data_IF_201452930241
#
_entry.id   IF_201452930241
#
_cell.length_a   1.000
_cell.length_b   1.000
_cell.length_c   1.000
_cell.angle_alpha   90.00
_cell.angle_beta   90.00
_cell.angle_gamma   90.00
#
_symmetry.space_group_name_H-M   'P 1'
#
loop_
_entity.id
_entity.type
_entity.pdbx_description
1 polymer ?
2 non-polymer ?
3 non-polymer ?
4 non-polymer ?
5 water ?
#
# COMPACT_ATOMS: atom_id res chain seq x y z
N UNK A 22 14.37 -4.00 23.24
CA UNK A 22 15.54 -4.72 22.76
C UNK A 22 15.14 -6.10 22.23
N UNK A 23 14.72 -6.98 23.13
CA UNK A 23 14.45 -8.35 22.71
C UNK A 23 13.56 -9.03 23.76
N UNK A 24 13.55 -10.36 23.73
CA UNK A 24 12.56 -11.18 24.39
C UNK A 24 12.18 -12.24 23.39
N UNK A 25 12.82 -12.12 22.23
CA UNK A 25 12.64 -13.02 21.10
C UNK A 25 13.83 -13.97 20.99
N UNK A 26 13.69 -14.97 20.13
CA UNK A 26 14.79 -15.88 19.87
C UNK A 26 15.81 -15.22 18.93
N UNK A 27 16.94 -15.92 18.70
CA UNK A 27 17.89 -15.46 17.70
C UNK A 27 17.27 -15.43 16.32
N UNK A 28 16.48 -16.44 15.97
CA UNK A 28 15.86 -16.51 14.66
C UNK A 28 14.87 -15.37 14.48
N UNK A 29 14.10 -15.04 15.52
CA UNK A 29 13.13 -13.95 15.41
C UNK A 29 13.83 -12.61 15.27
N UNK A 30 14.89 -12.39 16.04
CA UNK A 30 15.61 -11.13 15.95
C UNK A 30 16.35 -10.98 14.63
N UNK A 31 16.91 -12.07 14.10
CA UNK A 31 17.50 -11.98 12.77
C UNK A 31 16.43 -11.81 11.70
N UNK A 32 15.23 -12.34 11.94
CA UNK A 32 14.13 -12.19 10.98
C UNK A 32 13.70 -10.73 10.89
N UNK A 33 13.65 -10.03 12.03
CA UNK A 33 13.31 -8.61 12.02
C UNK A 33 14.44 -7.80 11.41
N UNK A 34 15.69 -8.13 11.74
CA UNK A 34 16.82 -7.38 11.21
C UNK A 34 16.85 -7.44 9.69
N UNK A 35 16.55 -8.60 9.11
CA UNK A 35 16.58 -8.74 7.66
C UNK A 35 15.44 -7.95 7.00
N UNK A 36 14.25 -7.98 7.61
CA UNK A 36 13.14 -7.20 7.08
C UNK A 36 13.40 -5.70 7.22
N UNK A 37 13.92 -5.26 8.37
CA UNK A 37 14.22 -3.84 8.55
C UNK A 37 15.31 -3.39 7.60
N UNK A 38 16.31 -4.24 7.37
CA UNK A 38 17.36 -3.91 6.42
C UNK A 38 16.82 -3.78 5.01
N UNK A 39 15.93 -4.71 4.61
CA UNK A 39 15.31 -4.64 3.29
C UNK A 39 14.46 -3.38 3.14
N UNK A 40 13.75 -3.01 4.21
CA UNK A 40 12.95 -1.80 4.19
C UNK A 40 13.83 -0.56 4.07
N UNK A 41 14.94 -0.52 4.82
CA UNK A 41 15.83 0.62 4.76
C UNK A 41 16.43 0.78 3.37
N UNK A 42 16.72 -0.33 2.69
CA UNK A 42 17.42 -0.25 1.41
C UNK A 42 16.49 0.10 0.26
N UNK A 43 15.20 -0.21 0.37
CA UNK A 43 14.31 -0.16 -0.79
C UNK A 43 13.14 0.80 -0.62
N UNK A 44 13.03 1.51 0.50
CA UNK A 44 11.95 2.45 0.77
C UNK A 44 12.55 3.86 0.72
N UNK A 45 12.29 4.57 -0.36
CA UNK A 45 12.74 5.95 -0.52
C UNK A 45 11.75 6.85 0.21
N UNK A 46 11.99 7.07 1.51
CA UNK A 46 10.99 7.74 2.34
C UNK A 46 10.82 9.21 1.97
N UNK A 47 11.85 9.81 1.39
CA UNK A 47 11.76 11.19 0.92
C UNK A 47 11.32 11.29 -0.54
N UNK A 48 11.13 10.15 -1.21
CA UNK A 48 10.68 10.11 -2.60
C UNK A 48 11.62 10.90 -3.52
N UNK A 49 12.91 10.92 -3.19
CA UNK A 49 13.86 11.75 -3.94
C UNK A 49 13.96 11.32 -5.39
N UNK A 50 13.81 10.02 -5.68
CA UNK A 50 14.03 9.48 -7.00
C UNK A 50 12.74 9.24 -7.77
N UNK A 51 11.63 9.80 -7.31
CA UNK A 51 10.37 9.81 -8.07
C UNK A 51 10.40 11.05 -8.96
N UNK A 52 10.74 10.84 -10.23
CA UNK A 52 10.90 11.92 -11.20
C UNK A 52 10.16 11.57 -12.48
N UNK A 53 10.11 12.54 -13.40
CA UNK A 53 9.59 12.34 -14.76
C UNK A 53 8.15 11.87 -14.77
N UNK A 54 7.40 12.17 -13.71
CA UNK A 54 6.01 11.74 -13.64
C UNK A 54 5.09 12.72 -14.37
N UNK A 55 3.99 12.18 -14.88
CA UNK A 55 3.00 12.99 -15.56
C UNK A 55 2.18 13.77 -14.55
N UNK A 56 1.66 14.91 -15.00
CA UNK A 56 0.84 15.79 -14.19
C UNK A 56 -0.45 16.12 -14.93
N UNK A 57 -1.54 16.39 -14.21
CA UNK A 57 -2.79 16.75 -14.88
C UNK A 57 -2.62 18.01 -15.72
N UNK A 58 -3.03 17.92 -16.98
CA UNK A 58 -2.78 18.95 -17.97
C UNK A 58 -3.13 20.36 -17.56
N UNK A 59 -2.42 21.33 -18.13
CA UNK A 59 -2.64 22.73 -17.81
C UNK A 59 -3.64 23.35 -18.79
N UNK A 78 -22.32 1.63 -21.50
CA UNK A 78 -23.00 2.85 -21.09
C UNK A 78 -23.22 2.86 -19.58
N UNK A 79 -23.60 1.70 -19.03
CA UNK A 79 -23.69 1.51 -17.59
C UNK A 79 -22.33 1.36 -16.93
N UNK A 80 -21.28 1.10 -17.71
CA UNK A 80 -19.93 1.07 -17.16
C UNK A 80 -19.52 2.43 -16.61
N UNK A 81 -19.84 3.49 -17.36
CA UNK A 81 -19.39 4.83 -16.97
C UNK A 81 -19.98 5.26 -15.64
N UNK A 82 -21.26 4.97 -15.41
CA UNK A 82 -21.88 5.31 -14.14
C UNK A 82 -21.13 4.67 -12.98
N UNK A 83 -20.68 3.43 -13.16
CA UNK A 83 -19.91 2.76 -12.12
C UNK A 83 -18.51 3.34 -12.03
N UNK A 84 -17.87 3.58 -13.18
CA UNK A 84 -16.54 4.19 -13.18
C UNK A 84 -16.58 5.57 -12.55
N UNK A 85 -17.66 6.32 -12.79
CA UNK A 85 -17.81 7.64 -12.18
C UNK A 85 -17.96 7.53 -10.67
N UNK A 86 -18.68 6.52 -10.20
CA UNK A 86 -18.77 6.28 -8.76
C UNK A 86 -17.43 5.81 -8.19
N UNK A 87 -16.69 5.01 -8.95
CA UNK A 87 -15.38 4.56 -8.50
C UNK A 87 -14.42 5.73 -8.35
N UNK A 88 -14.40 6.64 -9.33
CA UNK A 88 -13.34 7.65 -9.39
C UNK A 88 -13.51 8.74 -8.35
N UNK A 89 -14.74 9.05 -7.96
CA UNK A 89 -14.97 10.11 -6.99
C UNK A 89 -14.96 9.60 -5.55
N UNK A 90 -14.61 8.33 -5.34
CA UNK A 90 -14.46 7.82 -3.99
C UNK A 90 -13.20 8.34 -3.30
N UNK A 91 -12.25 8.86 -4.07
CA UNK A 91 -11.02 9.42 -3.52
C UNK A 91 -10.70 10.71 -4.26
N UNK A 92 -10.88 11.84 -3.59
CA UNK A 92 -10.58 13.15 -4.14
C UNK A 92 -9.43 13.77 -3.35
N UNK A 93 -8.34 14.09 -4.03
CA UNK A 93 -7.17 14.67 -3.38
C UNK A 93 -6.69 15.87 -4.18
N UNK A 94 -6.26 16.90 -3.47
CA UNK A 94 -5.45 17.94 -4.07
C UNK A 94 -3.99 17.54 -4.01
N UNK A 95 -3.20 18.12 -4.89
CA UNK A 95 -1.80 17.74 -5.06
C UNK A 95 -0.93 18.98 -4.96
N UNK A 96 0.20 18.86 -4.28
CA UNK A 96 1.12 19.97 -4.07
C UNK A 96 2.55 19.53 -4.34
N UNK A 97 3.29 20.38 -5.06
CA UNK A 97 4.72 20.20 -5.31
C UNK A 97 5.50 21.34 -4.68
N UNK A 98 6.40 21.01 -3.77
CA UNK A 98 7.33 21.98 -3.22
C UNK A 98 8.62 21.94 -4.03
N UNK A 99 8.98 23.08 -4.64
CA UNK A 99 10.24 23.15 -5.34
C UNK A 99 11.40 23.25 -4.37
N UNK A 100 12.55 22.74 -4.83
CA UNK A 100 13.77 22.88 -4.02
C UNK A 100 14.09 24.35 -3.77
N UNK A 101 13.71 25.23 -4.70
CA UNK A 101 13.96 26.65 -4.53
C UNK A 101 13.00 27.30 -3.54
N UNK A 102 11.90 26.63 -3.20
CA UNK A 102 10.90 27.19 -2.31
C UNK A 102 9.58 27.48 -2.97
N UNK A 103 9.46 27.29 -4.28
CA UNK A 103 8.21 27.50 -4.98
C UNK A 103 7.24 26.36 -4.71
N UNK A 104 5.95 26.66 -4.85
CA UNK A 104 4.89 25.69 -4.57
C UNK A 104 3.92 25.67 -5.75
N UNK A 105 3.78 24.50 -6.39
CA UNK A 105 2.69 24.24 -7.31
C UNK A 105 1.58 23.51 -6.57
N UNK A 106 0.33 23.93 -6.81
CA UNK A 106 -0.82 23.35 -6.15
C UNK A 106 -1.91 23.05 -7.18
N UNK A 107 -2.52 21.88 -7.06
CA UNK A 107 -3.54 21.43 -8.00
C UNK A 107 -4.81 21.07 -7.23
N UNK A 108 -5.91 21.75 -7.54
CA UNK A 108 -7.23 21.37 -7.09
C UNK A 108 -7.97 20.68 -8.22
N UNK A 109 -8.51 19.48 -8.00
CA UNK A 109 -9.14 18.72 -9.10
C UNK A 109 -10.49 19.29 -9.48
N UNK A 110 -11.04 18.89 -10.61
CA UNK A 110 -12.37 19.38 -11.01
C UNK A 110 -13.50 18.52 -10.48
N UNK A 111 -14.63 19.16 -10.26
CA UNK A 111 -15.85 18.41 -9.96
C UNK A 111 -16.32 17.67 -11.20
N UNK A 112 -17.04 16.57 -10.98
CA UNK A 112 -17.56 15.79 -12.09
C UNK A 112 -18.66 16.58 -12.80
N UNK A 113 -18.41 16.92 -14.07
CA UNK A 113 -19.38 17.63 -14.90
C UNK A 113 -19.96 16.74 -16.00
N UNK A 114 -19.64 15.45 -15.99
CA UNK A 114 -20.19 14.51 -16.96
C UNK A 114 -19.29 14.11 -18.11
N UNK A 115 -17.97 14.26 -17.95
CA UNK A 115 -17.06 13.97 -19.04
C UNK A 115 -15.75 13.34 -18.61
N UNK A 116 -14.69 13.58 -19.39
CA UNK A 116 -13.40 12.94 -19.20
C UNK A 116 -12.50 13.69 -18.22
N UNK A 117 -13.02 14.72 -17.54
CA UNK A 117 -12.21 15.48 -16.59
C UNK A 117 -11.94 14.72 -15.29
N UNK A 118 -12.71 13.67 -15.02
CA UNK A 118 -12.45 12.84 -13.83
C UNK A 118 -11.25 11.92 -14.01
N UNK A 119 -10.74 11.80 -15.24
CA UNK A 119 -9.55 11.01 -15.54
C UNK A 119 -8.25 11.79 -15.42
N UNK A 120 -8.30 13.04 -14.95
CA UNK A 120 -7.15 13.93 -15.11
C UNK A 120 -5.96 13.53 -14.23
N UNK A 121 -6.22 12.92 -13.08
CA UNK A 121 -5.14 12.54 -12.17
C UNK A 121 -4.68 11.10 -12.34
N UNK A 122 -5.31 10.33 -13.23
CA UNK A 122 -4.95 8.92 -13.40
C UNK A 122 -3.52 8.71 -13.89
N UNK A 123 -3.01 9.42 -14.91
CA UNK A 123 -1.62 9.19 -15.31
C UNK A 123 -0.61 9.46 -14.20
N UNK A 124 -0.81 10.53 -13.41
CA UNK A 124 0.10 10.80 -12.31
C UNK A 124 0.06 9.68 -11.27
N UNK A 125 -1.15 9.28 -10.86
CA UNK A 125 -1.27 8.24 -9.84
C UNK A 125 -0.74 6.92 -10.34
N UNK A 126 -0.87 6.64 -11.64
CA UNK A 126 -0.25 5.45 -12.20
C UNK A 126 1.27 5.51 -12.07
N UNK A 127 1.85 6.70 -12.26
CA UNK A 127 3.31 6.83 -12.16
C UNK A 127 3.78 6.70 -10.72
N UNK A 128 3.04 7.27 -9.77
CA UNK A 128 3.38 7.09 -8.36
C UNK A 128 3.23 5.63 -7.95
N UNK A 129 2.11 5.01 -8.33
CA UNK A 129 1.91 3.60 -8.05
C UNK A 129 3.05 2.76 -8.61
N UNK A 130 3.42 3.01 -9.86
CA UNK A 130 4.54 2.30 -10.47
C UNK A 130 5.82 2.48 -9.68
N UNK A 131 6.09 3.71 -9.23
CA UNK A 131 7.28 3.96 -8.42
C UNK A 131 7.23 3.16 -7.13
N UNK A 132 6.08 3.14 -6.45
CA UNK A 132 5.95 2.36 -5.24
C UNK A 132 6.12 0.86 -5.52
N UNK A 133 5.46 0.36 -6.57
CA UNK A 133 5.57 -1.05 -6.92
C UNK A 133 7.03 -1.46 -7.11
N UNK A 134 7.84 -0.61 -7.74
CA UNK A 134 9.25 -0.93 -7.93
C UNK A 134 9.95 -1.09 -6.58
N UNK A 135 9.67 -0.19 -5.63
CA UNK A 135 10.24 -0.32 -4.31
C UNK A 135 9.81 -1.62 -3.64
N UNK A 136 8.56 -2.01 -3.81
CA UNK A 136 8.04 -3.22 -3.21
C UNK A 136 8.74 -4.46 -3.79
N UNK A 137 8.91 -4.48 -5.11
CA UNK A 137 9.56 -5.62 -5.76
C UNK A 137 10.99 -5.75 -5.28
N UNK A 138 11.71 -4.63 -5.16
CA UNK A 138 13.06 -4.67 -4.62
C UNK A 138 13.06 -5.15 -3.17
N UNK A 139 12.07 -4.69 -2.39
CA UNK A 139 11.92 -5.13 -1.01
C UNK A 139 11.84 -6.65 -0.93
N UNK A 140 10.96 -7.25 -1.72
CA UNK A 140 10.81 -8.70 -1.72
C UNK A 140 12.10 -9.39 -2.15
N UNK A 141 12.76 -8.88 -3.19
CA UNK A 141 13.89 -9.58 -3.79
C UNK A 141 15.11 -9.62 -2.88
N UNK A 142 15.24 -8.69 -1.93
CA UNK A 142 16.40 -8.73 -1.03
C UNK A 142 16.11 -9.52 0.24
N UNK A 143 14.92 -10.10 0.36
CA UNK A 143 14.58 -10.93 1.51
C UNK A 143 14.94 -12.37 1.20
N UNK A 144 15.70 -13.00 2.10
CA UNK A 144 16.14 -14.37 1.88
C UNK A 144 14.97 -15.33 1.79
N UNK A 145 13.99 -15.20 2.70
CA UNK A 145 12.83 -16.07 2.67
C UNK A 145 12.09 -15.97 1.34
N UNK A 146 12.18 -14.83 0.67
CA UNK A 146 11.54 -14.65 -0.62
C UNK A 146 12.41 -15.12 -1.78
N UNK A 147 13.73 -14.84 -1.71
CA UNK A 147 14.65 -15.31 -2.75
C UNK A 147 14.59 -16.82 -2.90
N UNK A 148 14.41 -17.54 -1.79
CA UNK A 148 14.49 -19.00 -1.80
C UNK A 148 13.24 -19.65 -2.36
N UNK A 149 12.16 -18.92 -2.56
CA UNK A 149 10.99 -19.52 -3.17
C UNK A 149 11.18 -19.64 -4.69
N UNK A 150 10.50 -20.59 -5.33
CA UNK A 150 10.57 -20.68 -6.79
C UNK A 150 10.08 -19.38 -7.44
N UNK A 151 10.69 -19.04 -8.59
CA UNK A 151 10.42 -17.76 -9.23
C UNK A 151 8.94 -17.62 -9.59
N UNK A 152 8.26 -18.73 -9.87
CA UNK A 152 6.84 -18.66 -10.18
C UNK A 152 6.02 -18.26 -8.96
N UNK A 153 6.44 -18.69 -7.77
CA UNK A 153 5.75 -18.28 -6.55
C UNK A 153 6.08 -16.83 -6.20
N UNK A 154 7.33 -16.41 -6.44
CA UNK A 154 7.69 -15.01 -6.27
C UNK A 154 6.77 -14.10 -7.06
N UNK A 155 6.58 -14.44 -8.35
CA UNK A 155 5.71 -13.63 -9.21
C UNK A 155 4.27 -13.70 -8.71
N UNK A 156 3.82 -14.88 -8.27
CA UNK A 156 2.47 -15.01 -7.78
C UNK A 156 2.25 -14.23 -6.49
N UNK A 157 3.23 -14.28 -5.57
CA UNK A 157 3.10 -13.55 -4.32
C UNK A 157 3.17 -12.04 -4.54
N UNK A 158 4.07 -11.60 -5.41
CA UNK A 158 4.17 -10.18 -5.71
C UNK A 158 2.90 -9.66 -6.38
N UNK A 159 2.40 -10.39 -7.37
CA UNK A 159 1.12 -10.03 -8.00
C UNK A 159 0.02 -9.93 -6.96
N UNK A 160 0.02 -10.84 -5.98
CA UNK A 160 -1.06 -10.89 -5.01
C UNK A 160 -0.99 -9.79 -3.97
N UNK A 161 0.22 -9.40 -3.57
CA UNK A 161 0.40 -8.57 -2.40
C UNK A 161 0.94 -7.17 -2.66
N UNK A 162 1.38 -6.86 -3.90
CA UNK A 162 2.07 -5.59 -4.14
C UNK A 162 1.23 -4.40 -3.74
N UNK A 163 -0.07 -4.41 -4.07
CA UNK A 163 -0.95 -3.31 -3.70
C UNK A 163 -1.01 -3.14 -2.18
N UNK A 164 -1.09 -4.24 -1.44
CA UNK A 164 -1.19 -4.17 0.01
C UNK A 164 0.07 -3.58 0.63
N UNK A 165 1.25 -4.03 0.18
CA UNK A 165 2.50 -3.49 0.70
C UNK A 165 2.63 -2.00 0.36
N UNK A 166 2.15 -1.61 -0.83
CA UNK A 166 2.13 -0.19 -1.19
C UNK A 166 1.28 0.60 -0.21
N UNK A 167 0.12 0.07 0.17
CA UNK A 167 -0.74 0.76 1.14
C UNK A 167 -0.06 0.85 2.49
N UNK A 168 0.61 -0.22 2.91
CA UNK A 168 1.27 -0.22 4.21
C UNK A 168 2.38 0.82 4.27
N UNK A 169 3.13 0.97 3.17
CA UNK A 169 4.18 2.00 3.13
C UNK A 169 3.56 3.39 3.10
N UNK A 170 2.46 3.57 2.37
CA UNK A 170 1.82 4.88 2.29
C UNK A 170 1.27 5.31 3.64
N UNK A 171 0.91 4.34 4.51
CA UNK A 171 0.42 4.71 5.83
C UNK A 171 1.51 5.35 6.68
N UNK A 172 2.75 4.92 6.52
CA UNK A 172 3.83 5.50 7.32
C UNK A 172 4.11 6.95 6.98
N UNK A 173 3.70 7.42 5.79
CA UNK A 173 3.83 8.83 5.43
C UNK A 173 2.48 9.54 5.50
N UNK A 174 1.45 8.88 6.01
CA UNK A 174 0.14 9.51 6.15
C UNK A 174 0.08 10.36 7.41
N UNK A 175 -0.36 11.60 7.26
CA UNK A 175 -0.60 12.50 8.39
C UNK A 175 -2.10 12.50 8.66
N UNK A 176 -2.50 11.92 9.79
CA UNK A 176 -3.92 11.81 10.11
C UNK A 176 -4.52 13.14 10.54
N UNK A 177 -3.72 14.05 11.08
CA UNK A 177 -4.26 15.32 11.56
C UNK A 177 -4.59 16.25 10.39
N UNK A 178 -3.79 16.22 9.33
CA UNK A 178 -4.01 17.06 8.15
C UNK A 178 -4.57 16.27 6.97
N UNK A 179 -4.86 14.99 7.14
CA UNK A 179 -5.41 14.18 6.05
C UNK A 179 -4.54 14.15 4.81
N UNK A 180 -3.22 14.07 4.98
CA UNK A 180 -2.27 14.27 3.90
C UNK A 180 -1.24 13.15 3.89
N UNK A 181 -1.02 12.56 2.71
CA UNK A 181 0.11 11.67 2.49
C UNK A 181 1.31 12.51 2.08
N UNK A 182 2.29 12.61 2.98
CA UNK A 182 3.44 13.48 2.78
C UNK A 182 4.55 12.67 2.13
N UNK A 183 4.68 12.79 0.82
CA UNK A 183 5.65 12.04 0.03
C UNK A 183 6.79 12.96 -0.39
N UNK A 184 7.55 13.42 0.59
CA UNK A 184 8.64 14.33 0.31
C UNK A 184 8.15 15.68 -0.19
N UNK A 185 8.54 16.03 -1.42
CA UNK A 185 8.11 17.30 -2.00
C UNK A 185 6.70 17.24 -2.54
N UNK A 186 6.13 16.04 -2.69
CA UNK A 186 4.75 15.86 -3.10
C UNK A 186 3.88 15.66 -1.87
N UNK A 187 2.69 16.28 -1.88
CA UNK A 187 1.68 16.07 -0.85
C UNK A 187 0.36 15.74 -1.52
N UNK A 188 -0.39 14.82 -0.91
CA UNK A 188 -1.72 14.45 -1.38
C UNK A 188 -2.71 14.69 -0.25
N UNK A 189 -3.48 15.76 -0.36
CA UNK A 189 -4.37 16.20 0.69
C UNK A 189 -5.81 15.78 0.36
N UNK A 190 -6.46 15.11 1.30
CA UNK A 190 -7.86 14.73 1.12
C UNK A 190 -8.73 15.97 1.08
N UNK A 191 -9.58 16.06 0.06
CA UNK A 191 -10.36 17.27 -0.17
C UNK A 191 -11.47 17.40 0.85
N UNK A 192 -11.45 18.49 1.62
CA UNK A 192 -12.47 18.75 2.62
C UNK A 192 -13.84 18.81 1.95
N UNK A 193 -14.72 17.94 2.38
CA UNK A 193 -16.01 17.75 1.74
C UNK A 193 -17.10 17.70 2.81
N UNK A 194 -18.30 18.13 2.44
CA UNK A 194 -19.46 18.04 3.32
C UNK A 194 -19.58 16.64 3.90
N UNK A 195 -19.77 16.58 5.21
CA UNK A 195 -19.70 15.35 5.98
C UNK A 195 -18.49 15.26 6.88
N UNK A 196 -17.41 15.96 6.54
CA UNK A 196 -16.26 16.04 7.41
C UNK A 196 -15.47 14.74 7.50
N UNK A 197 -14.66 14.68 8.56
CA UNK A 197 -13.68 13.60 8.71
C UNK A 197 -14.37 12.32 9.16
N UNK A 198 -15.70 12.32 9.17
CA UNK A 198 -16.48 11.12 9.43
C UNK A 198 -17.12 10.56 8.17
N UNK A 199 -17.46 11.42 7.22
CA UNK A 199 -17.90 10.94 5.91
C UNK A 199 -16.76 10.33 5.12
N UNK A 200 -15.53 10.83 5.34
CA UNK A 200 -14.36 10.21 4.69
C UNK A 200 -14.15 8.78 5.16
N UNK A 201 -14.36 8.53 6.46
CA UNK A 201 -14.15 7.20 7.01
C UNK A 201 -15.11 6.16 6.45
N UNK A 202 -16.10 6.58 5.66
CA UNK A 202 -16.95 5.64 4.95
C UNK A 202 -16.26 5.03 3.75
N UNK A 203 -15.22 5.67 3.22
CA UNK A 203 -14.42 5.08 2.17
C UNK A 203 -13.44 4.08 2.80
N UNK A 204 -13.56 2.78 2.49
CA UNK A 204 -12.77 1.78 3.24
C UNK A 204 -11.28 2.02 3.21
N UNK A 205 -10.75 2.50 2.08
CA UNK A 205 -9.33 2.83 2.01
C UNK A 205 -8.97 3.93 3.00
N UNK A 206 -9.81 4.95 3.14
CA UNK A 206 -9.51 6.05 4.05
C UNK A 206 -9.71 5.64 5.50
N UNK A 207 -10.74 4.82 5.78
CA UNK A 207 -10.89 4.31 7.14
C UNK A 207 -9.71 3.44 7.53
N UNK A 208 -9.18 2.65 6.58
CA UNK A 208 -8.01 1.82 6.85
C UNK A 208 -6.81 2.67 7.25
N UNK A 209 -6.56 3.75 6.51
CA UNK A 209 -5.37 4.55 6.79
C UNK A 209 -5.49 5.29 8.12
N UNK A 210 -6.68 5.85 8.41
CA UNK A 210 -6.87 6.51 9.71
C UNK A 210 -6.77 5.50 10.85
N UNK A 211 -7.44 4.35 10.72
CA UNK A 211 -7.44 3.37 11.79
C UNK A 211 -6.04 2.79 12.00
N UNK A 212 -5.35 2.42 10.92
CA UNK A 212 -3.99 1.89 11.05
C UNK A 212 -3.05 2.92 11.66
N UNK A 213 -3.21 4.20 11.30
CA UNK A 213 -2.37 5.24 11.89
C UNK A 213 -2.64 5.39 13.39
N UNK A 214 -3.89 5.21 13.81
CA UNK A 214 -4.23 5.34 15.22
C UNK A 214 -3.49 4.32 16.09
N UNK A 215 -3.08 3.20 15.51
CA UNK A 215 -2.40 2.18 16.30
C UNK A 215 -0.97 2.56 16.65
N UNK A 216 -0.39 3.54 15.95
CA UNK A 216 0.94 4.07 16.27
C UNK A 216 2.00 2.96 16.28
N UNK A 217 2.07 2.24 15.17
CA UNK A 217 2.96 1.10 15.07
C UNK A 217 4.41 1.55 14.95
N UNK A 218 5.30 0.65 15.36
CA UNK A 218 6.74 0.82 15.14
C UNK A 218 7.08 0.47 13.69
N UNK A 219 8.29 0.87 13.28
CA UNK A 219 8.79 0.46 11.97
C UNK A 219 8.86 -1.06 11.86
N UNK A 220 9.28 -1.73 12.95
CA UNK A 220 9.35 -3.19 12.95
C UNK A 220 7.99 -3.82 12.70
N UNK A 221 6.93 -3.22 13.27
CA UNK A 221 5.61 -3.81 13.13
C UNK A 221 5.06 -3.59 11.72
N UNK A 222 5.30 -2.41 11.16
CA UNK A 222 4.93 -2.16 9.77
C UNK A 222 5.59 -3.15 8.82
N UNK A 223 6.87 -3.46 9.03
CA UNK A 223 7.58 -4.31 8.08
C UNK A 223 7.22 -5.77 8.30
N UNK A 224 6.81 -6.14 9.52
CA UNK A 224 6.27 -7.47 9.73
C UNK A 224 4.90 -7.62 9.08
N UNK A 225 4.08 -6.56 9.12
CA UNK A 225 2.82 -6.56 8.37
C UNK A 225 3.08 -6.79 6.89
N UNK A 226 4.10 -6.12 6.34
CA UNK A 226 4.45 -6.32 4.93
C UNK A 226 4.84 -7.76 4.66
N UNK A 227 5.61 -8.38 5.56
CA UNK A 227 6.00 -9.77 5.36
C UNK A 227 4.79 -10.69 5.41
N UNK A 228 3.94 -10.54 6.43
CA UNK A 228 2.75 -11.38 6.54
C UNK A 228 1.89 -11.25 5.29
N UNK A 229 1.71 -10.03 4.79
CA UNK A 229 0.94 -9.83 3.57
C UNK A 229 1.63 -10.45 2.35
N UNK A 230 2.96 -10.28 2.24
CA UNK A 230 3.70 -10.85 1.12
C UNK A 230 3.80 -12.38 1.20
N UNK A 231 3.47 -12.97 2.35
CA UNK A 231 3.58 -14.41 2.49
C UNK A 231 2.22 -15.07 2.69
N UNK A 232 1.18 -14.50 2.09
CA UNK A 232 -0.12 -15.13 2.11
C UNK A 232 -0.07 -16.37 1.26
N UNK A 233 -0.22 -17.58 1.82
CA UNK A 233 -0.12 -18.78 0.99
C UNK A 233 -1.24 -18.94 -0.02
N UNK A 234 -2.34 -18.20 0.11
CA UNK A 234 -3.50 -18.38 -0.76
C UNK A 234 -3.63 -17.26 -1.78
N UNK A 235 -2.52 -16.84 -2.37
CA UNK A 235 -2.64 -15.99 -3.53
C UNK A 235 -2.92 -16.85 -4.77
N UNK A 236 -3.61 -16.30 -5.76
CA UNK A 236 -3.83 -17.06 -7.01
C UNK A 236 -2.50 -17.49 -7.63
N UNK A 237 -2.39 -18.78 -7.93
CA UNK A 237 -1.26 -19.31 -8.65
C UNK A 237 -0.05 -19.68 -7.83
N UNK A 238 -0.17 -19.75 -6.51
CA UNK A 238 0.93 -20.19 -5.67
C UNK A 238 0.99 -21.71 -5.68
N UNK A 239 2.21 -22.26 -5.80
CA UNK A 239 2.42 -23.69 -5.77
C UNK A 239 2.91 -24.20 -4.43
N UNK A 240 3.84 -23.48 -3.81
CA UNK A 240 4.45 -23.92 -2.54
C UNK A 240 3.58 -23.46 -1.36
N UNK A 241 2.32 -23.90 -1.36
CA UNK A 241 1.38 -23.48 -0.32
C UNK A 241 1.92 -23.78 1.08
N UNK A 242 2.52 -24.95 1.26
CA UNK A 242 2.98 -25.35 2.59
C UNK A 242 4.14 -24.46 3.06
N UNK A 243 5.11 -24.21 2.19
CA UNK A 243 6.28 -23.42 2.59
C UNK A 243 5.86 -21.98 2.88
N UNK A 244 5.07 -21.39 1.98
CA UNK A 244 4.65 -20.01 2.18
C UNK A 244 3.82 -19.89 3.46
N UNK A 245 2.99 -20.89 3.75
CA UNK A 245 2.19 -20.86 4.97
C UNK A 245 3.07 -20.95 6.21
N UNK A 246 4.10 -21.80 6.18
CA UNK A 246 5.00 -21.90 7.33
C UNK A 246 5.79 -20.61 7.51
N UNK A 247 6.24 -20.01 6.42
CA UNK A 247 6.93 -18.73 6.52
C UNK A 247 6.02 -17.65 7.10
N UNK A 248 4.78 -17.58 6.61
CA UNK A 248 3.84 -16.58 7.13
C UNK A 248 3.60 -16.78 8.62
N UNK A 249 3.43 -18.03 9.05
CA UNK A 249 3.16 -18.27 10.47
C UNK A 249 4.33 -17.81 11.34
N UNK A 250 5.57 -17.95 10.85
CA UNK A 250 6.71 -17.50 11.62
C UNK A 250 6.78 -15.97 11.68
N UNK A 251 6.41 -15.29 10.59
CA UNK A 251 6.38 -13.83 10.63
C UNK A 251 5.29 -13.34 11.58
N UNK A 252 4.17 -14.06 11.63
CA UNK A 252 3.08 -13.67 12.54
C UNK A 252 3.46 -13.94 13.99
N UNK A 253 4.11 -15.07 14.26
CA UNK A 253 4.53 -15.36 15.62
C UNK A 253 5.60 -14.37 16.08
N UNK A 254 6.54 -14.03 15.20
CA UNK A 254 7.53 -13.01 15.52
C UNK A 254 6.86 -11.68 15.86
N UNK A 255 5.83 -11.30 15.10
CA UNK A 255 5.12 -10.07 15.40
C UNK A 255 4.41 -10.17 16.74
N UNK A 256 3.69 -11.27 16.96
CA UNK A 256 3.03 -11.49 18.24
C UNK A 256 4.02 -11.42 19.40
N UNK A 257 5.19 -12.03 19.24
CA UNK A 257 6.18 -12.02 20.30
C UNK A 257 6.82 -10.65 20.46
N UNK A 258 7.05 -9.93 19.35
CA UNK A 258 7.57 -8.57 19.46
C UNK A 258 6.64 -7.68 20.28
N UNK A 259 5.34 -7.78 20.03
CA UNK A 259 4.37 -6.96 20.76
C UNK A 259 4.34 -7.34 22.23
N UNK A 260 4.41 -8.65 22.54
CA UNK A 260 4.42 -9.09 23.92
C UNK A 260 5.60 -8.50 24.68
N UNK A 261 6.77 -8.43 24.04
CA UNK A 261 7.99 -8.07 24.75
C UNK A 261 8.19 -6.58 24.88
N UNK A 262 7.65 -5.77 23.96
CA UNK A 262 8.00 -4.37 23.89
C UNK A 262 6.82 -3.42 24.02
N UNK A 263 5.62 -3.91 24.34
CA UNK A 263 4.43 -3.07 24.47
C UNK A 263 3.56 -3.59 25.61
N UNK A 264 3.89 -3.24 26.85
CA UNK A 264 3.09 -3.71 27.99
C UNK A 264 1.86 -2.87 28.29
N UNK A 265 1.72 -1.69 27.69
CA UNK A 265 0.70 -0.74 28.10
C UNK A 265 -0.70 -1.28 27.79
N UNK A 266 -1.69 -0.95 28.62
CA UNK A 266 -3.06 -1.42 28.37
C UNK A 266 -3.62 -1.00 27.02
N UNK A 267 -3.12 0.10 26.44
CA UNK A 267 -3.61 0.52 25.14
C UNK A 267 -3.23 -0.46 24.03
N UNK A 268 -2.18 -1.24 24.24
CA UNK A 268 -1.70 -2.20 23.25
C UNK A 268 -2.19 -3.61 23.53
N UNK A 269 -3.19 -3.75 24.40
CA UNK A 269 -3.85 -5.04 24.56
C UNK A 269 -4.56 -5.41 23.26
N UNK A 270 -4.41 -6.66 22.85
CA UNK A 270 -4.97 -7.19 21.61
C UNK A 270 -4.41 -6.48 20.37
N UNK A 271 -3.27 -5.80 20.49
CA UNK A 271 -2.70 -5.10 19.34
C UNK A 271 -2.42 -6.07 18.21
N UNK A 272 -1.86 -7.24 18.53
CA UNK A 272 -1.58 -8.23 17.50
C UNK A 272 -2.85 -8.64 16.76
N UNK A 273 -3.96 -8.81 17.49
CA UNK A 273 -5.21 -9.18 16.83
C UNK A 273 -5.80 -8.03 16.04
N UNK A 274 -5.63 -6.79 16.52
CA UNK A 274 -6.05 -5.63 15.73
C UNK A 274 -5.27 -5.57 14.42
N UNK A 275 -3.96 -5.81 14.49
CA UNK A 275 -3.14 -5.77 13.27
C UNK A 275 -3.57 -6.85 12.30
N UNK A 276 -3.81 -8.07 12.80
CA UNK A 276 -4.20 -9.16 11.91
C UNK A 276 -5.56 -8.91 11.29
N UNK A 277 -6.45 -8.21 12.00
CA UNK A 277 -7.75 -7.84 11.42
C UNK A 277 -7.61 -6.74 10.39
N UNK A 278 -6.65 -5.83 10.56
CA UNK A 278 -6.43 -4.80 9.54
C UNK A 278 -5.85 -5.41 8.27
N UNK A 279 -5.01 -6.45 8.41
CA UNK A 279 -4.47 -7.13 7.24
C UNK A 279 -5.58 -7.83 6.46
N UNK A 280 -6.55 -8.42 7.18
CA UNK A 280 -7.70 -9.02 6.51
C UNK A 280 -8.50 -7.96 5.77
N UNK A 281 -8.73 -6.81 6.40
CA UNK A 281 -9.42 -5.71 5.74
C UNK A 281 -8.63 -5.24 4.52
N UNK A 282 -7.31 -5.13 4.65
CA UNK A 282 -6.49 -4.66 3.53
C UNK A 282 -6.63 -5.58 2.33
N UNK A 283 -6.73 -6.90 2.59
CA UNK A 283 -6.96 -7.86 1.51
C UNK A 283 -8.29 -7.60 0.81
N UNK A 284 -9.32 -7.25 1.58
CA UNK A 284 -10.62 -6.92 0.98
C UNK A 284 -10.51 -5.65 0.13
N UNK A 285 -9.93 -4.59 0.69
CA UNK A 285 -9.73 -3.36 -0.06
C UNK A 285 -8.90 -3.63 -1.31
N UNK A 286 -7.93 -4.55 -1.21
CA UNK A 286 -7.15 -4.94 -2.38
C UNK A 286 -8.03 -5.50 -3.48
N UNK A 287 -8.95 -6.41 -3.12
CA UNK A 287 -9.84 -6.99 -4.11
C UNK A 287 -10.79 -5.94 -4.69
N UNK A 288 -11.31 -5.06 -3.84
CA UNK A 288 -12.22 -4.00 -4.32
C UNK A 288 -11.50 -3.06 -5.28
N UNK A 289 -10.32 -2.57 -4.88
CA UNK A 289 -9.59 -1.64 -5.72
C UNK A 289 -9.06 -2.28 -6.99
N UNK A 290 -8.89 -3.60 -7.00
CA UNK A 290 -8.52 -4.28 -8.24
C UNK A 290 -9.68 -4.30 -9.22
N UNK A 291 -10.91 -4.42 -8.72
CA UNK A 291 -12.08 -4.36 -9.61
C UNK A 291 -12.29 -2.95 -10.14
N UNK A 292 -12.13 -1.93 -9.28
CA UNK A 292 -12.22 -0.55 -9.76
C UNK A 292 -11.22 -0.30 -10.87
N UNK A 293 -9.97 -0.71 -10.67
CA UNK A 293 -8.93 -0.49 -11.66
C UNK A 293 -9.30 -1.13 -13.00
N UNK A 294 -9.75 -2.39 -12.96
CA UNK A 294 -10.08 -3.08 -14.21
C UNK A 294 -11.26 -2.45 -14.92
N UNK A 295 -12.21 -1.86 -14.18
CA UNK A 295 -13.32 -1.17 -14.81
C UNK A 295 -12.88 0.14 -15.44
N UNK A 296 -12.09 0.93 -14.70
CA UNK A 296 -11.56 2.18 -15.26
C UNK A 296 -10.69 1.89 -16.47
N UNK A 297 -9.81 0.90 -16.36
CA UNK A 297 -8.92 0.54 -17.47
C UNK A 297 -9.72 0.09 -18.68
N UNK A 298 -10.90 -0.48 -18.47
CA UNK A 298 -11.70 -1.00 -19.58
C UNK A 298 -12.13 0.11 -20.52
N UNK A 299 -12.55 1.25 -19.96
CA UNK A 299 -13.05 2.35 -20.77
C UNK A 299 -12.04 3.49 -20.91
N UNK A 300 -11.07 3.60 -20.01
CA UNK A 300 -10.04 4.63 -20.11
C UNK A 300 -8.70 3.99 -19.74
N UNK A 301 -7.99 3.44 -20.73
CA UNK A 301 -6.71 2.78 -20.44
C UNK A 301 -5.69 3.77 -19.88
N UNK A 302 -4.95 3.34 -18.86
CA UNK A 302 -4.01 4.24 -18.20
C UNK A 302 -2.94 3.49 -17.42
N UNK A 303 -3.07 2.17 -17.30
CA UNK A 303 -2.13 1.38 -16.53
C UNK A 303 -0.77 1.31 -17.21
N UNK A 304 0.29 1.52 -16.42
CA UNK A 304 1.65 1.38 -16.92
C UNK A 304 1.95 -0.08 -17.24
N UNK A 305 3.00 -0.35 -18.02
CA UNK A 305 3.38 -1.74 -18.27
C UNK A 305 3.59 -2.56 -17.00
N UNK A 306 4.20 -1.97 -15.96
CA UNK A 306 4.39 -2.71 -14.72
C UNK A 306 3.07 -3.00 -14.03
N UNK A 307 2.11 -2.07 -14.12
CA UNK A 307 0.78 -2.31 -13.56
C UNK A 307 0.06 -3.42 -14.30
N UNK A 308 0.17 -3.44 -15.63
CA UNK A 308 -0.43 -4.52 -16.42
C UNK A 308 0.14 -5.87 -16.02
N UNK A 309 1.46 -5.93 -15.83
CA UNK A 309 2.10 -7.18 -15.42
C UNK A 309 1.55 -7.67 -14.09
N UNK A 310 1.40 -6.76 -13.12
CA UNK A 310 0.97 -7.15 -11.78
C UNK A 310 -0.51 -7.50 -11.73
N UNK A 311 -1.35 -6.83 -12.51
CA UNK A 311 -2.79 -7.05 -12.48
C UNK A 311 -3.28 -7.93 -13.63
N UNK A 312 -2.38 -8.69 -14.25
CA UNK A 312 -2.76 -9.67 -15.25
C UNK A 312 -3.40 -9.10 -16.50
N UNK A 313 -2.71 -8.16 -17.15
CA UNK A 313 -3.14 -7.61 -18.43
C UNK A 313 -2.07 -7.94 -19.46
N UNK A 314 -2.46 -8.69 -20.49
CA UNK A 314 -1.49 -9.26 -21.43
C UNK A 314 -1.09 -8.29 -22.54
N UNK A 315 -1.92 -7.31 -22.85
CA UNK A 315 -1.70 -6.45 -24.00
C UNK A 315 -2.46 -6.87 -25.25
N UNK A 316 -3.27 -7.93 -25.18
CA UNK A 316 -4.11 -8.32 -26.31
C UNK A 316 -5.44 -8.87 -25.82
X LIG B 1 -5.34 1.00 -8.52
X LIG B 1 -4.05 0.50 -8.59
X LIG B 1 -2.97 1.33 -8.90
X LIG B 1 -1.72 0.81 -8.96
X LIG B 1 -3.16 2.69 -9.17
X LIG B 1 -4.44 3.22 -9.12
X LIG B 1 -4.63 4.70 -9.40
X LIG B 1 -6.12 4.98 -9.62
X LIG B 1 -6.92 4.37 -8.49
X LIG B 1 -6.96 2.87 -8.72
X LIG B 1 -5.58 2.34 -8.78
X LIG B 1 -7.83 2.14 -7.69
X LIG B 1 -9.24 2.74 -7.62
X LIG B 1 -9.14 4.23 -7.32
X LIG B 1 -8.35 4.89 -8.43
X LIG B 1 -8.58 6.39 -8.22
X LIG B 1 -9.99 6.46 -7.63
X LIG B 1 -10.44 5.01 -7.37
X LIG B 1 -11.15 4.92 -6.14
X LIG B 1 -8.48 4.46 -5.97
X LIG C 1 -2.17 4.17 -3.75
X LIG C 1 -2.01 5.47 -2.94
X LIG C 1 -1.66 6.57 -3.98
X LIG C 1 -1.90 5.97 -5.36
X LIG C 1 -2.72 7.67 -3.67
X LIG C 1 -4.10 7.14 -4.01
X LIG C 1 -4.40 6.21 -3.12
X LIG C 1 -3.23 6.07 -2.18
X LIG C 1 -2.81 7.56 -2.13
X LIG C 1 -1.94 4.46 -5.15
X LIG C 1 -3.26 4.11 -4.68
X LIG C 1 -0.58 6.49 -6.45
X LIG C 1 -2.32 9.25 -4.31
X LIG C 1 -5.05 7.71 -5.30
X LIG C 1 -5.82 5.29 -3.01
X LIG C 1 -3.56 5.32 -0.63
X LIG C 1 -4.02 8.63 -1.41
X LIG C 1 -1.27 7.86 -1.29
X LIG D 1 11.59 2.70 18.87
X LIG D 1 11.55 1.28 18.30
X LIG D 1 12.89 0.82 18.03
X LIG D 1 10.91 0.35 19.33
X LIG D 1 10.75 1.26 17.00
X LIG D 1 11.05 2.45 16.10
X LIG D 1 11.99 2.11 15.10
X LIG D 1 9.77 2.97 15.44
#
# INVERSE_FOLDING_TARGET
MKKGHHHHHHGSERTGTQPLGVQGLTEEQRMMIRELMDAQMKTFDTTFSHFKNFRLPGVLSSGCELPESLQAPSREEAAKWSQVRKDLCSLKVSLQLRGEDGSVWNYKPPADSGGKEIFSLLPHMADMSTYMFKGIISFAKVISYFRDLPIEDQISLLKGAAFELCQLRFNTVFNAETGTWECGRLSYCLEDTAGGFQQLLLEPMLKFHYMLKKLQLHEEEYVLMQAISLFSPDRPGVLQHRVVDQLQEQFAITLKSYIECNRPQPAHRFLFLKIMAMLTELRSINAQHTQRLLRIQDIHPFATPLMQELFGITGSLVPR
EST C1 C2 C3 O3 C4 C5 C6 C7 C8 C9 C10 C11 C12 C13 C14 C15 C16 C17 O17 C18
S65 C1 C2 C3 C4 C5 C6 C7 C8 C9 C O CL CL1 CL2 CL3 CL4 CL5 CL6
MPD C1 C2 O2 CM C3 C4 O4 C5
#
